data_IF_359161637406
#
_entry.id   IF_359161637406
#
_cell.length_a   1.000
_cell.length_b   1.000
_cell.length_c   1.000
_cell.angle_alpha   90.00
_cell.angle_beta   90.00
_cell.angle_gamma   90.00
#
_symmetry.space_group_name_H-M   'P 1'
#
loop_
_entity.id
_entity.type
_entity.pdbx_description
1 polymer ?
#
# COMPACT_ATOMS: atom_id res chain seq x y z
N UNK A 1 16.42 -15.56 14.30
CA UNK A 1 16.22 -14.03 14.39
C UNK A 1 15.29 -14.17 13.34
N UNK A 2 14.42 -12.59 13.42
CA UNK A 2 13.02 -12.63 12.69
C UNK A 2 13.88 -11.87 11.20
N UNK A 3 13.06 -12.33 10.05
CA UNK A 3 12.94 -12.00 8.86
C UNK A 3 13.59 -10.96 8.54
N UNK A 4 14.66 -10.54 7.65
CA UNK A 4 14.86 -9.27 7.21
C UNK A 4 14.40 -8.48 5.96
N UNK A 5 13.51 -7.95 6.36
CA UNK A 5 13.06 -7.05 5.79
C UNK A 5 13.10 -5.92 4.51
N UNK A 6 13.54 -6.57 3.43
CA UNK A 6 14.28 -5.97 2.10
C UNK A 6 13.15 -5.19 0.87
N UNK A 7 11.72 -5.61 1.27
CA UNK A 7 11.18 -4.77 0.61
C UNK A 7 11.22 -2.60 1.28
N UNK A 8 11.53 -2.78 2.35
CA UNK A 8 11.99 -1.48 2.63
C UNK A 8 12.62 -0.64 2.03
N UNK A 9 14.13 -1.54 1.34
CA UNK A 9 15.09 -0.75 0.74
C UNK A 9 14.90 -0.83 -1.00
N UNK A 10 13.87 -1.71 -1.31
CA UNK A 10 13.80 -2.08 -3.01
C UNK A 10 12.55 -2.55 -2.72
N UNK A 11 11.32 -1.11 -3.43
CA UNK A 11 9.96 -2.33 -3.62
C UNK A 11 9.92 -3.02 -4.81
N UNK A 12 10.90 -2.93 -5.89
CA UNK A 12 10.58 -3.02 -7.15
C UNK A 12 11.44 -4.34 -7.94
N UNK A 13 11.96 -5.07 -7.07
CA UNK A 13 12.46 -6.33 -6.33
C UNK A 13 11.49 -7.25 -6.77
N UNK A 14 11.29 -7.99 -8.18
CA UNK A 14 9.84 -8.90 -8.22
C UNK A 14 10.71 -10.41 -7.82
N UNK A 15 11.98 -10.82 -8.16
CA UNK A 15 12.91 -12.00 -8.70
C UNK A 15 13.50 -12.17 -7.56
N UNK A 16 13.75 -12.75 -6.60
CA UNK A 16 14.79 -13.16 -5.73
C UNK A 16 15.10 -14.01 -5.26
N UNK A 17 16.25 -15.09 -4.47
CA UNK A 17 16.35 -16.14 -3.71
C UNK A 17 16.08 -16.32 -2.67
N UNK A 18 15.34 -17.15 -1.67
CA UNK A 18 14.52 -17.04 -0.71
C UNK A 18 14.96 -17.91 -0.13
N UNK A 19 16.15 -17.97 1.47
CA UNK A 19 16.24 -19.04 2.24
C UNK A 19 15.42 -19.51 3.07
N UNK A 20 14.66 -20.53 3.24
CA UNK A 20 13.67 -21.18 3.94
C UNK A 20 14.36 -21.22 5.38
N UNK A 21 14.24 -20.83 6.62
CA UNK A 21 14.89 -20.96 7.46
C UNK A 21 13.69 -21.80 8.80
N UNK A 22 12.75 -21.97 8.60
CA UNK A 22 11.66 -22.60 9.06
C UNK A 22 10.31 -23.02 8.14
N UNK A 23 9.54 -23.46 8.46
CA UNK A 23 8.29 -24.32 8.26
C UNK A 23 7.61 -24.42 9.41
N UNK A 24 5.82 -23.85 9.60
CA UNK A 24 5.20 -23.84 10.56
C UNK A 24 3.77 -23.34 10.28
N UNK A 25 2.88 -23.76 10.74
CA UNK A 25 1.39 -22.50 10.64
C UNK A 25 1.33 -21.32 10.79
N UNK A 26 0.45 -20.44 9.98
CA UNK A 26 0.10 -19.09 10.70
C UNK A 26 -1.18 -19.33 10.19
N UNK A 27 -2.24 -19.33 11.50
CA UNK A 27 -3.33 -19.03 11.57
C UNK A 27 -4.55 -20.57 11.24
N UNK A 28 -3.67 -21.42 11.22
CA UNK A 28 -4.20 -22.92 10.76
C UNK A 28 -3.71 -23.24 9.38
N UNK A 29 -2.92 -22.21 8.49
CA UNK A 29 -2.61 -22.35 7.30
C UNK A 29 -1.21 -22.73 7.55
N UNK A 30 -0.12 -23.81 6.01
CA UNK A 30 1.02 -23.59 6.20
C UNK A 30 1.72 -22.58 5.69
N UNK A 31 2.62 -22.74 6.11
CA UNK A 31 3.22 -21.12 6.25
C UNK A 31 4.96 -21.13 6.21
N UNK A 32 5.78 -20.45 5.83
CA UNK A 32 7.36 -20.54 6.26
C UNK A 32 8.02 -19.38 6.20
N UNK A 33 9.28 -19.19 7.00
CA UNK A 33 9.94 -17.93 7.16
C UNK A 33 11.02 -18.00 6.40
N UNK A 34 11.49 -17.33 5.71
CA UNK A 34 12.47 -16.67 4.72
C UNK A 34 13.44 -15.86 5.81
N UNK A 35 14.79 -16.33 5.65
CA UNK A 35 15.45 -15.51 6.04
C UNK A 35 15.82 -13.76 6.08
N UNK A 36 15.32 -13.77 4.21
CA UNK A 36 15.40 -12.18 4.01
C UNK A 36 14.04 -12.64 2.91
N UNK A 37 13.64 -11.11 3.02
CA UNK A 37 12.08 -11.48 1.83
C UNK A 37 12.37 -10.31 1.47
N UNK A 38 11.69 -10.06 0.18
CA UNK A 38 11.17 -8.74 -0.89
C UNK A 38 9.57 -8.90 -0.84
N UNK A 39 8.46 -9.96 -0.29
CA UNK A 39 7.35 -9.91 0.37
C UNK A 39 7.01 -9.49 0.99
N UNK A 40 5.71 -8.18 0.95
CA UNK A 40 5.13 -7.43 1.87
C UNK A 40 4.46 -8.07 2.71
N UNK A 41 4.38 -7.93 4.15
CA UNK A 41 3.00 -8.61 4.50
C UNK A 41 2.02 -7.44 4.70
N UNK A 42 0.79 -7.71 5.17
CA UNK A 42 -0.09 -6.89 5.20
C UNK A 42 0.02 -6.10 6.09
N UNK A 43 -0.01 -4.74 5.93
CA UNK A 43 0.28 -3.64 6.83
C UNK A 43 -0.10 -2.31 6.61
N UNK A 44 -0.48 -1.24 7.37
CA UNK A 44 -0.72 -0.03 7.09
C UNK A 44 -2.00 0.15 6.68
N UNK A 45 -3.10 -0.19 6.05
CA UNK A 45 -4.16 -0.62 5.10
C UNK A 45 -4.23 -1.00 3.72
N UNK A 46 -2.28 -1.25 3.94
CA UNK A 46 -2.24 -2.14 2.01
C UNK A 46 -2.42 -3.81 2.39
N UNK A 47 -3.15 -4.21 1.69
CA UNK A 47 -2.85 -5.76 1.71
C UNK A 47 -1.62 -6.48 1.66
N UNK A 48 -1.43 -8.19 1.85
CA UNK A 48 -0.21 -8.43 1.21
C UNK A 48 -0.29 -8.80 -0.53
N UNK A 49 0.96 -9.05 -0.33
CA UNK A 49 1.71 -9.62 -1.58
C UNK A 49 1.33 -11.21 -2.11
N UNK A 50 0.95 -11.07 -2.82
CA UNK A 50 0.94 -12.70 -3.57
C UNK A 50 2.33 -13.43 -4.66
N UNK A 51 2.21 -14.42 -4.71
CA UNK A 51 3.67 -14.67 -6.04
C UNK A 51 3.63 -16.64 -5.51
N UNK A 52 4.98 -16.53 -5.84
CA UNK A 52 5.55 -17.94 -5.60
C UNK A 52 6.89 -18.18 -4.67
N UNK A 53 6.90 -18.59 -4.22
CA UNK A 53 8.35 -19.70 -3.34
C UNK A 53 8.24 -21.03 -4.02
N UNK A 54 9.60 -20.68 -4.86
CA UNK A 54 9.69 -22.37 -5.74
C UNK A 54 8.41 -22.89 -6.57
N UNK A 55 7.77 -23.58 -6.16
CA UNK A 55 6.37 -24.39 -6.93
C UNK A 55 5.26 -24.44 -5.93
N UNK A 56 5.67 -23.87 -4.74
CA UNK A 56 4.19 -23.17 -4.15
C UNK A 56 3.79 -21.85 -4.54
N UNK A 57 2.60 -21.85 -4.26
CA UNK A 57 2.05 -20.51 -4.51
C UNK A 57 1.87 -19.76 -2.90
N UNK A 58 2.10 -18.80 -3.00
CA UNK A 58 2.29 -17.64 -1.88
C UNK A 58 0.69 -17.44 -2.17
N UNK A 59 -0.26 -17.19 -1.12
CA UNK A 59 -1.02 -16.53 -0.72
C UNK A 59 -1.00 -15.02 0.02
N UNK A 60 -1.09 -15.46 1.06
CA UNK A 60 -0.73 -14.50 1.67
C UNK A 60 0.52 -13.89 2.38
N UNK A 61 0.88 -13.31 3.39
CA UNK A 61 1.98 -12.73 4.10
C UNK A 61 1.63 -12.29 5.12
N UNK A 62 2.38 -12.41 6.29
CA UNK A 62 1.35 -11.82 7.96
C UNK A 62 2.84 -11.79 8.59
N UNK A 63 2.57 -10.96 9.46
CA UNK A 63 3.99 -10.77 10.92
C UNK A 63 2.68 -11.22 11.99
N UNK A 64 3.62 -12.30 12.45
CA UNK A 64 3.31 -12.78 13.47
C UNK A 64 3.44 -11.79 14.61
N UNK A 65 3.08 -12.61 16.13
CA UNK A 65 3.35 -11.40 17.36
C UNK A 65 4.94 -11.50 17.96
N UNK A 66 5.54 -12.63 17.50
CA UNK A 66 6.80 -12.69 17.58
C UNK A 66 8.04 -11.87 16.44
N UNK A 67 7.59 -10.94 15.97
CA UNK A 67 7.94 -10.05 14.55
C UNK A 67 7.74 -10.96 13.62
N UNK A 68 8.24 -12.13 13.57
CA UNK A 68 8.89 -12.70 12.01
C UNK A 68 8.00 -13.00 10.96
N UNK A 69 8.11 -13.11 9.75
CA UNK A 69 7.79 -12.82 8.73
C UNK A 69 7.02 -14.18 8.49
N UNK A 70 5.63 -14.82 8.40
CA UNK A 70 4.74 -15.78 7.77
C UNK A 70 4.96 -15.56 6.35
N UNK A 71 4.95 -16.49 5.48
CA UNK A 71 4.75 -16.89 4.07
C UNK A 71 3.84 -17.84 4.32
N UNK A 72 2.35 -16.92 3.86
CA UNK A 72 1.29 -18.65 3.37
C UNK A 72 1.12 -19.25 2.33
N UNK A 73 1.60 -20.11 2.54
CA UNK A 73 1.51 -21.23 1.25
C UNK A 73 0.56 -22.04 0.73
N UNK A 74 0.11 -22.44 -0.53
CA UNK A 74 -0.99 -23.08 -0.74
C UNK A 74 0.25 -24.82 -1.23
N UNK A 75 0.03 -25.96 -0.09
CA UNK A 75 0.49 -26.74 -0.18
C UNK A 75 -0.19 -28.31 0.03
N UNK A 76 -0.19 -29.05 -0.75
CA UNK A 76 -0.78 -30.00 -0.55
C UNK A 76 -0.07 -31.47 -0.10
N UNK A 77 0.69 -31.33 0.76
CA UNK A 77 2.27 -31.77 1.17
C UNK A 77 2.88 -31.67 1.90
N UNK A 78 4.09 -32.58 2.02
CA UNK A 78 4.93 -31.82 2.73
C UNK A 78 5.89 -30.42 2.14
N UNK A 79 6.44 -29.47 3.07
CA UNK A 79 6.96 -28.10 2.50
C UNK A 79 8.18 -28.93 3.05
N UNK A 80 9.59 -28.50 2.00
CA UNK A 80 10.73 -28.55 2.44
C UNK A 80 11.07 -27.89 3.53
N UNK A 81 11.85 -28.36 4.80
CA UNK A 81 12.18 -27.26 5.61
C UNK A 81 13.30 -26.30 5.70
N UNK A 82 13.91 -26.65 4.47
CA UNK A 82 15.15 -25.65 4.53
C UNK A 82 15.70 -25.63 2.97
N UNK A 83 16.32 -24.87 2.58
CA UNK A 83 16.83 -24.76 1.40
C UNK A 83 16.58 -23.09 0.80
N UNK A 84 17.08 -23.06 -0.40
CA UNK A 84 17.43 -21.63 -1.22
C UNK A 84 16.11 -21.96 -2.21
N UNK A 85 15.20 -21.35 -2.63
CA UNK A 85 13.85 -21.46 -3.03
C UNK A 85 13.70 -19.99 -4.63
N UNK A 86 13.61 -20.05 -5.68
CA UNK A 86 13.45 -19.09 -6.45
C UNK A 86 12.18 -18.79 -6.39
N UNK A 87 11.83 -17.04 -5.72
CA UNK A 87 10.62 -16.44 -5.25
C UNK A 87 10.31 -15.17 -6.45
N UNK A 88 8.78 -15.37 -6.40
CA UNK A 88 8.34 -14.48 -7.32
C UNK A 88 7.25 -13.45 -7.28
N UNK A 89 7.11 -12.36 -7.28
CA UNK A 89 6.37 -11.41 -6.30
C UNK A 89 5.44 -11.55 -7.71
N UNK A 90 4.10 -11.51 -7.40
CA UNK A 90 2.78 -11.02 -8.23
C UNK A 90 3.17 -9.41 -8.27
N UNK A 91 3.67 -8.79 -9.45
CA UNK A 91 3.88 -7.75 -9.70
C UNK A 91 2.70 -6.61 -10.23
N UNK A 92 1.67 -6.67 -10.54
CA UNK A 92 0.71 -6.43 -11.41
C UNK A 92 0.01 -6.38 -9.84
N UNK A 93 -0.42 -7.02 -8.54
CA UNK A 93 -0.95 -6.68 -7.79
C UNK A 93 0.11 -5.80 -6.77
N UNK A 94 1.65 -6.15 -6.97
CA UNK A 94 2.49 -4.97 -6.06
C UNK A 94 2.06 -3.77 -6.24
N UNK A 95 2.24 -3.84 -7.51
CA UNK A 95 2.06 -2.00 -8.53
C UNK A 95 0.92 -1.45 -7.82
N UNK A 96 0.09 -2.35 -8.74
CA UNK A 96 -1.28 -1.42 -8.21
C UNK A 96 -1.51 -0.92 -6.67
N UNK A 97 -1.14 -2.00 -5.48
CA UNK A 97 -1.12 -1.65 -4.27
C UNK A 97 -0.01 -0.12 -4.14
N UNK A 98 0.64 -0.22 -4.44
CA UNK A 98 2.01 0.73 -4.57
C UNK A 98 1.31 1.88 -4.86
N UNK A 99 0.88 2.29 -6.29
CA UNK A 99 -0.07 3.30 -6.62
C UNK A 99 -1.33 3.79 -6.06
N UNK A 100 -1.65 2.74 -5.23
CA UNK A 100 -3.03 2.91 -4.40
C UNK A 100 -2.72 3.68 -2.98
N UNK A 101 -1.28 3.35 -2.74
CA UNK A 101 -0.93 3.82 -1.25
C UNK A 101 -0.44 5.38 -1.44
N UNK A 102 0.38 5.82 -2.74
CA UNK A 102 0.88 6.75 -2.95
C UNK A 102 -0.47 7.40 -3.60
N UNK A 103 -1.61 7.16 -3.73
CA UNK A 103 -2.99 7.92 -3.90
C UNK A 103 -3.59 8.25 -2.83
N UNK A 104 -3.51 7.04 -2.20
CA UNK A 104 -4.11 7.65 -0.89
C UNK A 104 -3.60 8.86 0.29
N UNK A 105 -1.80 9.01 -0.35
CA UNK A 105 -1.42 9.61 0.84
C UNK A 105 -1.27 11.35 -0.02
N UNK A 106 -1.63 11.20 -1.33
CA UNK A 106 -1.56 12.43 -1.75
C UNK A 106 -3.02 13.35 -2.08
N UNK A 107 -4.06 12.24 -1.57
CA UNK A 107 -5.37 12.77 -1.61
C UNK A 107 -5.72 13.11 0.07
N UNK A 108 -4.85 12.15 1.03
CA UNK A 108 -4.79 12.63 2.51
C UNK A 108 -4.53 13.95 3.04
N UNK A 109 -3.24 14.49 2.01
CA UNK A 109 -2.89 15.84 1.97
C UNK A 109 -3.36 16.81 1.64
N UNK A 110 -4.37 16.56 0.39
CA UNK A 110 -5.65 17.16 -0.07
C UNK A 110 -6.25 17.44 0.60
N UNK A 111 -6.97 16.82 1.30
CA UNK A 111 -8.11 16.87 2.34
C UNK A 111 -7.54 17.74 3.39
N UNK A 112 -6.39 17.79 4.02
CA UNK A 112 -5.59 18.63 4.88
C UNK A 112 -5.78 19.62 4.98
N UNK A 113 -4.83 20.01 3.46
CA UNK A 113 -4.14 21.56 3.13
C UNK A 113 -5.83 22.13 2.82
N UNK A 114 -6.80 21.72 2.24
CA UNK A 114 -7.61 22.48 1.43
C UNK A 114 -9.13 22.48 2.52
N UNK A 115 -9.04 21.80 3.71
CA UNK A 115 -10.29 21.81 4.77
C UNK A 115 -9.90 21.95 5.90
N UNK A 116 -8.64 21.48 6.53
CA UNK A 116 -8.32 21.07 7.82
C UNK A 116 -8.96 19.69 8.02
N UNK A 117 -9.03 18.91 7.17
CA UNK A 117 -10.08 17.90 6.88
C UNK A 117 -8.70 16.89 7.48
N UNK A 118 -7.98 16.19 8.84
CA UNK A 118 -7.26 15.04 8.82
C UNK A 118 -8.08 13.75 8.53
N UNK A 119 -7.21 12.93 7.43
CA UNK A 119 -7.53 11.20 7.41
C UNK A 119 -7.99 10.95 8.78
N UNK A 120 -8.51 10.16 9.40
CA UNK A 120 -8.81 9.09 10.61
C UNK A 120 -8.60 7.47 10.13
N UNK A 121 -8.50 7.24 9.06
CA UNK A 121 -8.44 5.84 8.49
C UNK A 121 -8.13 5.59 6.93
N UNK A 122 -7.98 4.56 6.49
CA UNK A 122 -7.47 4.40 5.26
C UNK A 122 -7.62 2.63 5.16
N UNK A 123 -8.06 1.93 3.88
CA UNK A 123 -7.83 0.88 3.55
C UNK A 123 -8.36 1.07 2.14
N UNK A 124 -7.01 0.01 1.74
CA UNK A 124 -6.95 -0.21 0.39
C UNK A 124 -7.41 -1.88 -0.08
N UNK A 125 -8.39 -1.70 -0.66
CA UNK A 125 -8.89 -2.94 -1.21
C UNK A 125 -8.51 -3.15 -3.18
N UNK A 126 -8.91 -4.30 -3.10
CA UNK A 126 -8.49 -5.06 -4.57
C UNK A 126 -9.71 -4.34 -5.77
N UNK A 127 -11.00 -3.85 -5.09
CA UNK A 127 -12.15 -3.33 -6.19
C UNK A 127 -12.14 -1.86 -6.00
N UNK A 128 -11.66 -1.45 -3.85
CA UNK A 128 -12.01 -0.38 -3.66
C UNK A 128 -11.07 0.21 -2.61
N UNK A 129 -10.89 1.38 -2.72
CA UNK A 129 -10.03 1.47 -1.26
C UNK A 129 -11.07 3.11 -0.90
N UNK A 130 -11.17 2.81 0.44
CA UNK A 130 -11.78 3.27 1.31
C UNK A 130 -10.79 4.81 2.53
N UNK A 131 -11.13 5.86 2.50
CA UNK A 131 -10.88 6.74 3.04
C UNK A 131 -11.59 7.43 4.08
N UNK A 132 -11.48 7.58 5.17
CA UNK A 132 -12.04 7.93 6.58
C UNK A 132 -11.25 9.71 6.73
N UNK A 133 -12.20 10.62 6.52
CA UNK A 133 -11.54 11.80 7.30
C UNK A 133 -12.34 12.74 7.98
N UNK A 134 -11.47 13.48 8.64
CA UNK A 134 -11.93 14.33 10.18
C UNK A 134 -12.87 15.76 9.52
N UNK A 135 -14.15 15.04 8.73
CA UNK A 135 -15.10 16.27 8.37
C UNK A 135 -16.88 16.09 8.90
N UNK A 136 -17.65 16.60 9.18
CA UNK A 136 -18.64 16.73 10.02
C UNK A 136 -19.79 16.37 8.54
N UNK A 137 -19.57 17.16 7.78
CA UNK A 137 -20.27 17.52 6.38
C UNK A 137 -19.29 17.35 5.25
N UNK A 138 -19.87 16.84 3.99
CA UNK A 138 -18.95 16.40 2.57
C UNK A 138 -20.14 17.03 1.63
N UNK A 139 -19.89 18.38 1.32
CA UNK A 139 -20.58 18.58 -0.19
C UNK A 139 -20.09 18.02 -1.59
N UNK A 140 -20.62 17.59 -2.66
CA UNK A 140 -19.96 17.22 -3.87
C UNK A 140 -19.41 18.06 -4.50
N UNK A 141 -19.31 19.51 -4.40
CA UNK A 141 -18.47 20.44 -4.91
C UNK A 141 -17.19 20.31 -4.09
N UNK A 142 -17.21 20.48 -2.79
CA UNK A 142 -15.92 19.93 -2.19
C UNK A 142 -15.07 18.85 -2.43
N UNK A 143 -15.92 17.49 -2.21
CA UNK A 143 -14.99 16.29 -3.13
C UNK A 143 -14.28 16.64 -4.27
N UNK A 144 -15.11 17.72 -5.44
CA UNK A 144 -14.30 17.92 -6.93
C UNK A 144 -13.32 18.30 -6.43
N UNK A 145 -13.47 19.65 -5.58
CA UNK A 145 -11.70 20.36 -5.13
C UNK A 145 -11.13 19.89 -4.74
N UNK A 146 -11.67 18.90 -4.11
CA UNK A 146 -9.90 18.12 -3.55
C UNK A 146 -9.51 16.74 -4.37
N UNK A 147 -10.31 16.49 -5.28
CA UNK A 147 -9.83 15.34 -6.03
C UNK A 147 -9.08 16.10 -7.56
N UNK A 148 -9.46 17.22 -7.91
CA UNK A 148 -8.75 18.17 -9.14
C UNK A 148 -7.18 18.59 -8.40
N UNK A 149 -7.46 18.88 -7.18
CA UNK A 149 -6.07 19.20 -5.85
C UNK A 149 -5.14 17.99 -6.22
N UNK A 150 -5.43 16.73 -5.80
CA UNK A 150 -5.04 15.63 -6.09
C UNK A 150 -4.18 15.12 -7.11
N UNK A 151 -5.36 15.37 -8.57
CA UNK A 151 -4.86 14.85 -9.60
C UNK A 151 -4.22 16.05 -10.53
N UNK A 152 -4.19 16.71 -9.58
CA UNK A 152 -3.24 17.79 -10.54
C UNK A 152 -1.84 17.43 -9.93
N UNK A 153 -1.36 17.09 -8.81
CA UNK A 153 -0.38 16.18 -8.02
C UNK A 153 -0.10 15.34 -9.05
N UNK A 154 -0.87 14.25 -9.36
CA UNK A 154 -0.21 13.29 -10.22
C UNK A 154 -0.28 13.39 -11.56
N UNK A 155 -0.64 14.36 -12.14
CA UNK A 155 -0.31 14.89 -13.49
C UNK A 155 0.82 15.63 -13.71
N UNK A 156 1.56 16.21 -12.85
CA UNK A 156 2.84 16.83 -12.72
C UNK A 156 4.03 15.73 -12.06
N UNK A 157 3.28 14.22 -12.17
CA UNK A 157 3.85 13.26 -12.45
C UNK A 157 5.76 13.64 -11.12
N UNK A 158 5.44 14.13 -10.18
CA UNK A 158 6.21 14.48 -9.14
C UNK A 158 7.26 13.16 -8.49
N UNK A 159 8.56 13.28 -8.96
CA UNK A 159 9.27 11.99 -8.04
C UNK A 159 9.35 12.19 -6.71
N UNK A 160 8.50 10.62 -6.20
CA UNK A 160 8.99 10.49 -4.74
C UNK A 160 10.43 10.65 -4.15
N UNK A 161 10.59 11.02 -2.95
CA UNK A 161 12.11 11.12 -2.00
C UNK A 161 11.84 10.10 -1.03
N UNK A 162 12.65 9.31 -1.14
CA UNK A 162 12.46 8.65 0.28
C UNK A 162 14.02 9.34 1.43
N UNK A 163 13.54 9.43 2.40
CA UNK A 163 14.39 9.50 3.61
C UNK A 163 14.49 8.55 4.60
N UNK A 164 15.53 8.36 5.08
CA UNK A 164 16.25 7.77 6.56
C UNK A 164 16.16 8.06 7.66
N UNK A 165 16.02 7.98 8.58
CA UNK A 165 15.73 8.68 9.80
C UNK A 165 15.18 7.83 11.29
N UNK A 166 15.62 8.75 12.70
CA UNK A 166 15.26 7.71 13.66
C UNK A 166 14.28 8.32 14.55
N UNK A 167 13.84 8.24 16.05
CA UNK A 167 13.17 8.83 16.71
C UNK A 167 13.98 10.07 17.27
N UNK A 168 15.55 10.02 17.24
CA UNK A 168 15.99 11.27 18.20
C UNK A 168 15.51 12.37 16.54
N UNK A 169 15.64 11.95 15.54
CA UNK A 169 15.74 12.92 14.21
C UNK A 169 14.21 13.19 13.45
N UNK A 170 13.05 12.87 13.92
CA UNK A 170 12.03 12.42 13.21
C UNK A 170 11.32 13.98 13.10
N UNK A 171 11.77 14.81 14.25
CA UNK A 171 11.27 16.26 14.18
C UNK A 171 11.52 17.00 13.67
N UNK A 172 12.89 16.44 12.44
CA UNK A 172 13.67 17.70 11.64
C UNK A 172 12.49 17.52 10.14
N UNK A 173 11.68 16.13 10.38
CA UNK A 173 10.97 16.59 9.25
C UNK A 173 9.50 17.24 9.53
N UNK A 174 8.82 17.48 8.43
CA UNK A 174 7.67 18.37 8.11
C UNK A 174 6.20 17.20 8.10
N UNK A 175 6.10 16.27 8.93
CA UNK A 175 5.12 15.06 9.33
C UNK A 175 4.01 15.66 9.14
N UNK A 176 2.76 15.19 8.00
CA UNK A 176 1.48 15.52 8.19
C UNK A 176 1.01 14.98 9.78
N UNK A 177 1.59 13.21 10.42
CA UNK A 177 1.22 12.86 11.44
C UNK A 177 2.30 12.33 12.14
N UNK A 178 2.35 12.29 13.32
CA UNK A 178 3.48 11.34 13.58
C UNK A 178 3.50 9.56 13.39
N UNK A 179 4.98 9.79 13.46
CA UNK A 179 4.89 8.05 13.00
C UNK A 179 4.30 6.92 14.18
N UNK A 180 3.71 6.06 13.63
CA UNK A 180 3.37 5.09 14.22
C UNK A 180 4.36 3.54 15.00
N UNK A 181 5.62 3.74 14.30
CA UNK A 181 6.67 3.14 14.27
C UNK A 181 8.19 3.55 14.95
N UNK A 182 9.08 3.47 15.45
CA UNK A 182 10.04 3.55 16.20
C UNK A 182 11.24 2.92 15.86
N UNK A 183 12.43 3.37 16.01
CA UNK A 183 13.79 2.69 15.59
C UNK A 183 14.15 3.45 13.78
N UNK A 184 14.53 2.92 12.71
CA UNK A 184 14.44 2.79 11.74
C UNK A 184 13.43 3.14 11.30
N UNK A 185 13.16 4.67 10.51
CA UNK A 185 11.84 5.34 10.42
C UNK A 185 12.15 5.82 8.81
N UNK A 186 11.34 5.33 7.60
CA UNK A 186 11.12 5.65 6.30
C UNK A 186 10.33 6.48 6.34
N UNK A 187 10.52 7.97 5.87
CA UNK A 187 9.78 8.83 5.52
C UNK A 187 9.61 9.38 3.73
N UNK A 188 8.58 9.37 3.02
CA UNK A 188 8.30 9.78 2.25
C UNK A 188 7.68 10.89 1.62
N UNK A 189 8.67 11.58 0.99
CA UNK A 189 8.39 12.96 0.78
C UNK A 189 7.36 13.19 -0.99
N UNK A 190 6.45 13.55 -0.66
CA UNK A 190 6.02 14.08 -2.15
C UNK A 190 6.50 15.21 -2.08
N UNK A 191 6.79 15.97 -2.64
CA UNK A 191 7.43 17.11 -3.23
C UNK A 191 6.44 18.19 -2.98
N UNK A 192 6.85 19.21 -2.19
CA UNK A 192 5.84 20.63 -2.55
C UNK A 192 4.30 19.87 -2.33
N UNK A 193 4.16 19.01 -1.58
CA UNK A 193 2.42 18.19 -1.22
C UNK A 193 2.72 17.71 0.13
N UNK A 194 3.55 16.29 0.52
CA UNK A 194 2.83 15.79 1.54
C UNK A 194 4.62 14.93 1.88
N UNK A 195 4.29 14.97 3.14
CA UNK A 195 5.61 14.39 4.15
C UNK A 195 4.92 12.72 5.09
N UNK A 196 5.27 11.98 4.67
CA UNK A 196 4.73 10.87 5.74
C UNK A 196 5.81 9.65 6.07
N UNK A 197 5.63 9.45 7.55
CA UNK A 197 6.43 8.43 7.98
C UNK A 197 5.79 7.03 7.05
N UNK A 198 6.00 6.40 5.99
CA UNK A 198 5.58 4.71 6.00
C UNK A 198 6.02 3.41 5.56
N UNK A 199 5.82 2.50 6.30
CA UNK A 199 6.20 1.25 6.36
C UNK A 199 6.22 0.44 5.04
N UNK A 200 5.09 1.12 4.27
CA UNK A 200 5.11 0.14 2.81
C UNK A 200 5.31 0.24 1.40
N UNK A 201 5.70 0.11 0.88
CA UNK A 201 6.24 0.18 -0.76
C UNK A 201 5.22 1.06 -1.22
N UNK A 202 6.06 1.80 -1.70
CA UNK A 202 5.27 3.40 -2.24
C UNK A 202 5.93 3.29 -3.90
N UNK A 203 4.97 3.81 -4.47
CA UNK A 203 5.66 4.07 -5.94
C UNK A 203 6.70 5.19 -5.81
N UNK A 204 8.12 5.39 -6.05
CA UNK A 204 9.05 6.24 -5.92
C UNK A 204 10.10 6.71 -7.17
N UNK A 205 9.49 5.73 -8.32
CA UNK A 205 9.97 5.81 -9.84
C UNK A 205 9.10 6.59 -10.42
N UNK A 206 9.67 7.74 -11.06
CA UNK A 206 8.91 8.39 -12.34
C UNK A 206 9.28 7.57 -13.39
N UNK A 207 8.01 6.83 -13.69
CA UNK A 207 8.40 5.87 -14.83
C UNK A 207 6.78 5.51 -15.28
N UNK A 208 5.96 6.26 -16.21
CA UNK A 208 5.31 6.18 -17.25
C UNK A 208 4.08 6.55 -16.46
N UNK A 209 3.61 7.67 -17.13
CA UNK A 209 1.95 8.37 -16.91
C UNK A 209 1.22 7.12 -15.43
N UNK A 210 0.71 7.91 -14.45
CA UNK A 210 -0.59 7.32 -13.85
C UNK A 210 -1.49 8.20 -15.02
N UNK A 211 -2.04 6.85 -16.14
CA UNK A 211 -2.83 6.95 -17.09
C UNK A 211 -4.04 7.12 -16.42
N UNK A 212 -4.85 9.08 -15.86
CA UNK A 212 -5.54 9.23 -14.72
C UNK A 212 -6.58 9.20 -15.97
N UNK A 213 -7.64 8.39 -16.25
CA UNK A 213 -8.94 8.18 -17.11
C UNK A 213 -9.89 8.76 -15.72
N UNK A 214 -10.27 10.10 -15.64
CA UNK A 214 -11.61 11.02 -15.31
C UNK A 214 -12.38 11.24 -16.28
N UNK A 215 -13.85 10.80 -15.87
CA UNK A 215 -14.85 11.02 -17.07
C UNK A 215 -15.96 10.56 -16.92
N UNK A 216 -17.51 10.49 -17.23
CA UNK A 216 -18.30 9.73 -17.37
C UNK A 216 -18.39 8.35 -17.65
N UNK A 217 -17.55 8.27 -18.45
CA UNK A 217 -17.36 7.30 -18.97
C UNK A 217 -15.58 6.43 -18.81
N UNK A 218 -14.96 6.61 -17.51
CA UNK A 218 -14.00 6.03 -17.28
C UNK A 218 -14.19 4.59 -16.37
N UNK A 219 -14.93 3.69 -17.01
CA UNK A 219 -15.29 2.47 -17.05
C UNK A 219 -14.20 1.20 -16.91
N UNK A 220 -13.19 1.97 -17.69
CA UNK A 220 -12.18 0.76 -18.41
C UNK A 220 -10.39 0.76 -17.85
N UNK A 221 -10.14 1.69 -17.09
CA UNK A 221 -9.30 1.79 -17.16
C UNK A 221 -8.70 1.14 -15.25
N UNK A 222 -8.10 0.57 -14.94
CA UNK A 222 -7.54 -0.17 -13.81
C UNK A 222 -6.94 0.74 -13.08
N UNK A 223 -6.85 1.75 -12.99
CA UNK A 223 -5.71 2.75 -12.62
C UNK A 223 -6.16 4.42 -12.14
N UNK A 224 -7.58 4.05 -11.94
CA UNK A 224 -8.36 5.73 -11.74
C UNK A 224 -8.84 5.63 -10.27
N UNK A 225 -8.52 7.36 -9.50
CA UNK A 225 -8.89 7.25 -8.23
C UNK A 225 -10.05 7.28 -7.92
N UNK A 226 -11.26 6.45 -8.51
CA UNK A 226 -13.03 6.77 -8.75
C UNK A 226 -12.59 5.38 -7.95
N UNK A 227 -11.84 4.28 -7.72
CA UNK A 227 -11.78 3.57 -6.72
C UNK A 227 -12.03 3.72 -5.33
N UNK A 228 -11.42 4.93 -4.73
CA UNK A 228 -11.61 5.81 -3.73
C UNK A 228 -12.91 5.98 -3.59
N UNK A 229 -13.83 5.49 -2.52
CA UNK A 229 -14.90 5.61 -1.87
C UNK A 229 -14.38 6.21 -0.33
N UNK A 230 -14.72 7.71 -0.90
CA UNK A 230 -14.95 8.92 0.41
C UNK A 230 -15.94 8.53 1.25
N UNK A 231 -15.91 7.63 2.47
CA UNK A 231 -16.90 7.60 3.73
C UNK A 231 -16.64 9.19 4.50
N UNK A 232 -17.92 9.73 4.69
CA UNK A 232 -17.60 10.10 6.08
C UNK A 232 -18.73 9.69 6.64
N UNK A 233 -18.84 10.02 8.43
CA UNK A 233 -19.64 9.37 8.76
C UNK A 233 -21.11 9.56 8.87
N UNK A 234 -21.62 10.29 7.70
CA UNK A 234 -22.95 10.57 7.54
C UNK A 234 -23.42 10.51 5.79
N UNK A 235 -22.19 9.84 5.43
CA UNK A 235 -22.24 9.92 3.72
C UNK A 235 -21.78 8.81 3.14
N UNK A 236 -23.33 7.63 2.94
CA UNK A 236 -23.14 6.21 2.28
C UNK A 236 -22.94 6.51 1.08
N UNK A 237 -22.28 6.45 0.00
CA UNK A 237 -21.75 6.77 -1.09
C UNK A 237 -21.66 5.50 -1.67
N UNK A 238 -22.67 4.93 -1.93
CA UNK A 238 -22.53 3.73 -2.80
C UNK A 238 -22.73 4.17 -3.87
N UNK A 239 -21.45 3.86 -4.63
CA UNK A 239 -21.36 4.13 -6.09
C UNK A 239 -22.30 2.64 -6.89
N UNK A 240 -22.93 2.91 -7.29
CA UNK A 240 -23.84 1.96 -8.15
C UNK A 240 -23.39 1.93 -9.40
N UNK A 241 -23.11 1.03 -9.33
CA UNK A 241 -22.69 0.78 -11.09
C UNK A 241 -24.37 0.52 -11.48
N UNK A 242 -24.60 1.00 -12.95
CA UNK A 242 -25.60 0.55 -13.17
C UNK A 242 -25.70 -0.86 -13.46
N UNK A 243 -26.73 -1.29 -13.92
CA UNK A 243 -26.43 -2.59 -14.39
C UNK A 243 -26.96 -2.39 -16.24
N UNK A 244 -25.90 -3.27 -16.59
CA UNK A 244 -26.65 -3.65 -18.38
C UNK A 244 -27.15 -4.74 -17.83
N UNK A 245 -28.62 -3.58 -18.09
CA UNK A 245 -30.12 -4.71 -18.85
C UNK A 245 -29.30 -5.42 -20.27
N UNK A 246 -29.91 -6.80 -20.52
CA UNK A 246 -29.21 -7.71 -21.42
C UNK A 246 -30.03 -6.96 -23.15
#
# INVERSE_FOLDING_TARGET
>A
MPSERRYYDDSYTTRFSGEVVAVGEHAGKPAVELASTWFYPESGGQLADRGAIGTLALADVQVGDDDRVWHVVEASGPIQASGSFACEIDWARRFDHMQQHTGQHILSAAFERLLDAPTLSSTLGAERSVIEVGLADVDWRTVERVEEAANRVLWEDRALRLHWTDDAHIGEFPLRKPPKVSGRIRVVEVPDWDWSAVTTPVKSRSSRRLSTCWGPNCSRSPYCLSRACITSPFLNCACQTPALSP
#
